data_IF_924657569175
#
_entry.id   IF_924657569175
#
_cell.length_a   1.000
_cell.length_b   1.000
_cell.length_c   1.000
_cell.angle_alpha   90.00
_cell.angle_beta   90.00
_cell.angle_gamma   90.00
#
_symmetry.space_group_name_H-M   'P 1'
#
loop_
_entity.id
_entity.type
_entity.pdbx_description
1 polymer ?
#
# COMPACT_ATOMS: atom_id res chain seq x y z
N UNK A 1 17.91 -28.95 27.75
CA UNK A 1 17.02 -27.74 27.62
C UNK A 1 16.26 -27.13 26.86
N UNK A 2 17.41 -26.57 25.92
CA UNK A 2 16.74 -26.37 24.68
C UNK A 2 15.93 -27.58 23.87
N UNK A 3 16.09 -28.25 23.35
CA UNK A 3 15.15 -28.82 22.83
C UNK A 3 13.91 -28.95 23.09
N UNK A 4 13.29 -29.56 24.38
CA UNK A 4 12.43 -29.46 25.17
C UNK A 4 11.82 -28.54 25.00
N UNK A 5 12.47 -26.86 24.80
CA UNK A 5 11.51 -25.23 24.43
C UNK A 5 11.05 -25.54 23.12
N UNK A 6 12.21 -25.92 22.00
CA UNK A 6 11.84 -25.79 20.69
C UNK A 6 10.42 -26.58 20.20
N UNK A 7 10.00 -28.32 20.72
CA UNK A 7 9.11 -28.94 20.56
C UNK A 7 7.87 -28.19 21.83
N UNK A 8 7.55 -27.30 22.72
CA UNK A 8 6.61 -27.06 23.05
C UNK A 8 6.40 -25.36 22.30
N UNK A 9 7.50 -25.05 21.97
CA UNK A 9 7.01 -23.87 20.74
C UNK A 9 6.11 -24.21 19.26
N UNK A 10 6.48 -25.16 18.77
CA UNK A 10 6.16 -26.35 17.60
C UNK A 10 4.98 -26.53 18.08
N UNK A 11 4.63 -27.30 19.13
CA UNK A 11 3.07 -27.84 19.76
C UNK A 11 2.13 -26.08 19.83
N UNK A 12 3.00 -25.26 20.46
CA UNK A 12 1.93 -23.89 20.46
C UNK A 12 1.79 -23.72 18.89
N UNK A 13 2.33 -23.53 18.40
CA UNK A 13 2.42 -22.65 16.97
C UNK A 13 1.76 -23.53 16.59
N UNK A 14 1.33 -25.35 16.43
CA UNK A 14 0.48 -26.07 15.83
C UNK A 14 -0.70 -25.96 16.32
N UNK A 15 -0.99 -25.58 17.62
CA UNK A 15 -2.34 -25.47 17.74
C UNK A 15 -2.67 -24.22 18.08
N UNK A 16 -2.06 -23.06 17.78
CA UNK A 16 -2.55 -21.36 17.99
C UNK A 16 -2.69 -21.15 16.38
N UNK A 17 -1.48 -21.17 15.24
CA UNK A 17 -1.45 -21.18 13.97
C UNK A 17 -2.11 -22.15 13.11
N UNK A 18 -2.66 -23.85 13.69
CA UNK A 18 -2.84 -24.46 12.43
C UNK A 18 -1.70 -25.18 11.93
N UNK A 19 -2.02 -25.95 10.85
CA UNK A 19 -1.06 -26.67 10.49
C UNK A 19 -0.73 -25.85 8.94
N UNK A 20 -1.66 -25.28 7.89
CA UNK A 20 -1.22 -24.91 7.08
C UNK A 20 -0.08 -23.34 6.84
N UNK A 21 -0.56 -22.67 7.92
CA UNK A 21 0.61 -21.66 7.76
C UNK A 21 1.78 -22.00 8.50
N UNK A 22 1.46 -22.64 8.49
CA UNK A 22 3.22 -23.23 9.20
C UNK A 22 3.99 -24.05 8.43
N UNK A 23 3.09 -25.01 7.75
CA UNK A 23 3.44 -25.77 6.21
C UNK A 23 3.92 -24.62 5.22
N UNK A 24 3.11 -23.14 5.19
CA UNK A 24 3.84 -22.00 4.29
C UNK A 24 5.39 -21.80 4.65
N UNK A 25 5.12 -21.23 5.83
CA UNK A 25 5.96 -20.94 6.57
C UNK A 25 7.59 -22.13 6.67
N UNK A 26 7.30 -23.24 6.82
CA UNK A 26 8.38 -24.01 6.87
C UNK A 26 8.91 -24.07 4.85
N UNK A 27 7.71 -24.45 3.94
CA UNK A 27 8.27 -24.22 2.64
C UNK A 27 9.47 -22.74 2.09
N UNK A 28 8.36 -21.47 2.57
CA UNK A 28 9.24 -20.80 2.70
C UNK A 28 11.08 -20.50 3.48
N UNK A 29 11.22 -21.29 4.30
CA UNK A 29 12.79 -21.38 4.90
C UNK A 29 13.15 -22.51 4.61
N UNK A 30 12.86 -23.55 3.13
CA UNK A 30 13.35 -24.19 2.55
C UNK A 30 14.03 -23.54 1.59
N UNK A 31 13.07 -22.67 0.98
CA UNK A 31 13.52 -21.68 -0.32
C UNK A 31 14.36 -20.60 -0.25
N UNK A 32 14.37 -20.17 1.16
CA UNK A 32 15.58 -19.66 1.79
C UNK A 32 17.35 -19.92 1.84
N UNK A 33 17.40 -21.76 2.48
CA UNK A 33 17.89 -22.38 2.85
C UNK A 33 18.65 -23.20 1.74
N UNK A 34 18.21 -23.67 0.77
CA UNK A 34 18.65 -24.24 -0.10
C UNK A 34 18.65 -23.30 -1.47
N UNK A 35 18.86 -21.74 -1.15
CA UNK A 35 18.70 -20.42 -2.62
C UNK A 35 17.93 -20.56 -3.90
N UNK A 36 16.57 -20.97 -3.09
CA UNK A 36 16.24 -20.75 -4.13
C UNK A 36 15.46 -19.69 -4.61
N UNK A 37 15.32 -18.78 -4.10
CA UNK A 37 14.77 -17.41 -3.82
C UNK A 37 16.35 -16.21 -4.40
N UNK A 38 17.55 -17.08 -4.33
CA UNK A 38 18.74 -15.96 -4.33
C UNK A 38 18.65 -16.15 -5.84
N UNK A 39 18.61 -17.81 -6.52
CA UNK A 39 18.68 -18.37 -8.11
C UNK A 39 17.41 -17.48 -8.73
N UNK A 40 16.27 -17.62 -8.04
CA UNK A 40 15.33 -16.71 -9.56
C UNK A 40 15.11 -15.11 -8.76
N UNK A 41 15.96 -14.80 -7.93
CA UNK A 41 15.93 -12.80 -8.07
C UNK A 41 17.63 -12.49 -8.15
N UNK A 42 18.15 -13.39 -9.07
CA UNK A 42 19.75 -13.58 -9.34
C UNK A 42 19.81 -12.33 -10.00
N UNK A 43 18.83 -12.26 -11.53
CA UNK A 43 19.45 -11.43 -11.88
C UNK A 43 17.96 -10.14 -12.62
N UNK A 44 17.69 -9.01 -12.74
CA UNK A 44 16.93 -8.29 -12.99
C UNK A 44 16.53 -8.66 -14.24
N UNK A 45 14.80 -8.22 -14.63
CA UNK A 45 14.40 -8.42 -15.84
C UNK A 45 14.99 -7.79 -16.77
N UNK A 46 15.80 -8.02 -17.77
CA UNK A 46 15.93 -7.23 -19.50
C UNK A 46 14.52 -6.77 -20.11
N UNK A 47 13.39 -7.83 -19.90
CA UNK A 47 12.22 -7.93 -20.52
C UNK A 47 12.14 -5.85 -20.46
N UNK A 48 11.95 -5.36 -21.49
CA UNK A 48 11.25 -3.78 -21.88
C UNK A 48 10.01 -3.77 -21.16
N UNK A 49 9.55 -2.71 -19.95
CA UNK A 49 7.96 -2.97 -19.33
C UNK A 49 7.25 -2.91 -20.11
N UNK A 50 6.88 -2.34 -22.01
CA UNK A 50 6.00 -1.59 -22.32
C UNK A 50 5.96 -0.23 -21.69
N UNK A 51 4.97 0.61 -22.29
CA UNK A 51 4.04 1.47 -22.09
C UNK A 51 3.16 1.44 -21.20
N UNK A 52 3.28 2.48 -19.61
CA UNK A 52 2.73 2.37 -18.84
C UNK A 52 1.15 2.64 -18.86
N UNK A 53 -0.08 2.19 -18.48
CA UNK A 53 -1.44 2.58 -18.65
C UNK A 53 -1.39 3.18 -17.10
N UNK A 54 -2.79 4.37 -17.73
CA UNK A 54 -3.10 4.61 -16.24
C UNK A 54 -4.25 3.64 -16.01
N UNK A 55 -4.49 3.30 -14.72
CA UNK A 55 -5.66 2.46 -14.00
C UNK A 55 -6.09 2.92 -12.65
N UNK A 56 -5.88 4.16 -12.40
CA UNK A 56 -6.65 4.63 -10.99
C UNK A 56 -7.27 5.98 -11.54
N UNK A 57 -8.16 6.50 -10.62
CA UNK A 57 -9.15 7.68 -11.40
C UNK A 57 -8.58 8.86 -10.86
N UNK A 58 -8.56 9.97 -11.29
CA UNK A 58 -7.69 11.24 -11.03
C UNK A 58 -8.74 12.31 -10.73
N UNK A 59 -8.61 12.95 -9.68
CA UNK A 59 -10.30 13.87 -9.43
C UNK A 59 -10.17 15.15 -9.90
N UNK A 60 -10.92 16.03 -10.26
CA UNK A 60 -10.92 17.09 -10.87
C UNK A 60 -10.11 18.10 -9.95
N UNK A 61 -9.37 19.07 -9.96
CA UNK A 61 -8.97 20.05 -9.14
C UNK A 61 -9.26 21.26 -9.09
N UNK A 62 -10.46 21.45 -9.40
CA UNK A 62 -12.04 22.40 -9.03
C UNK A 62 -12.70 21.71 -7.69
N UNK A 63 -13.07 20.58 -8.11
CA UNK A 63 -13.75 19.36 -6.66
C UNK A 63 -12.75 19.14 -5.61
N UNK A 64 -11.42 19.23 -6.03
CA UNK A 64 -10.27 19.26 -4.48
C UNK A 64 -10.25 20.19 -3.63
N UNK A 65 -10.54 21.18 -4.81
CA UNK A 65 -10.28 23.00 -4.28
C UNK A 65 -11.39 23.21 -3.40
N UNK A 66 -12.65 22.49 -3.74
CA UNK A 66 -13.91 22.94 -2.66
C UNK A 66 -13.87 21.95 -1.89
N UNK A 67 -13.79 20.94 -1.41
CA UNK A 67 -13.55 20.23 -0.63
C UNK A 67 -12.04 20.77 0.18
N UNK A 68 -10.99 21.05 -0.05
CA UNK A 68 -9.97 21.47 0.87
C UNK A 68 -10.02 22.96 1.28
N UNK A 69 -10.52 23.64 0.72
CA UNK A 69 -10.50 25.22 0.25
C UNK A 69 -8.91 25.67 0.97
N UNK A 70 -8.89 27.07 1.19
CA UNK A 70 -7.79 27.81 0.56
C UNK A 70 -6.56 27.45 2.13
N UNK A 71 -7.47 27.35 3.52
CA UNK A 71 -6.72 26.27 4.36
C UNK A 71 -6.00 25.01 4.24
N UNK A 72 -7.02 23.95 3.83
CA UNK A 72 -6.54 22.44 3.03
C UNK A 72 -5.77 22.74 2.10
N UNK A 73 -5.63 23.75 1.31
CA UNK A 73 -4.56 23.78 0.31
C UNK A 73 -3.06 24.35 0.90
N UNK A 74 -3.02 25.49 1.38
CA UNK A 74 -2.23 26.16 2.13
C UNK A 74 -1.24 24.73 2.96
N UNK A 75 -2.39 24.15 3.54
CA UNK A 75 -1.50 22.91 4.57
C UNK A 75 -0.72 21.87 3.35
N UNK A 76 -1.65 21.35 2.69
CA UNK A 76 -1.02 20.55 1.98
C UNK A 76 0.24 20.92 1.37
N UNK A 77 -0.01 22.52 0.81
CA UNK A 77 1.03 22.99 -0.04
C UNK A 77 2.50 23.23 0.69
N UNK A 78 2.52 23.50 2.04
CA UNK A 78 3.37 23.61 3.37
C UNK A 78 3.99 22.12 3.55
N UNK A 79 3.21 21.09 3.72
CA UNK A 79 3.66 19.62 4.05
C UNK A 79 4.92 19.21 2.48
N UNK A 80 3.80 19.46 1.63
CA UNK A 80 4.99 19.43 0.48
C UNK A 80 5.93 20.03 0.14
N UNK A 81 6.33 21.36 0.81
CA UNK A 81 7.17 21.85 0.68
C UNK A 81 8.12 21.74 1.67
N UNK A 82 7.79 20.79 2.70
CA UNK A 82 9.09 20.73 3.74
C UNK A 82 9.53 19.27 2.74
N UNK A 83 8.74 18.44 2.38
CA UNK A 83 9.34 17.40 1.07
C UNK A 83 10.27 17.69 0.29
N UNK A 84 9.89 18.74 -0.40
CA UNK A 84 10.64 19.57 -1.26
C UNK A 84 12.43 19.88 -0.81
N UNK A 85 12.28 20.46 0.42
CA UNK A 85 13.91 20.71 1.62
C UNK A 85 14.34 19.28 1.80
N UNK A 86 13.58 17.92 1.67
CA UNK A 86 14.35 16.90 1.97
C UNK A 86 13.89 16.18 3.24
N UNK A 87 12.84 16.32 4.02
CA UNK A 87 12.09 16.74 5.57
C UNK A 87 10.88 15.96 5.04
N UNK A 88 11.07 14.37 5.69
CA UNK A 88 9.73 13.48 5.87
C UNK A 88 9.37 12.93 7.63
N UNK A 89 8.10 13.18 7.35
CA UNK A 89 7.32 12.68 8.68
C UNK A 89 6.88 11.31 8.89
N UNK A 90 8.04 10.48 9.42
CA UNK A 90 8.25 9.20 9.30
C UNK A 90 6.97 8.49 10.65
N UNK A 91 6.20 7.78 10.30
CA UNK A 91 5.26 7.10 11.49
C UNK A 91 3.90 8.36 11.74
N UNK A 92 3.85 9.64 11.33
CA UNK A 92 3.29 10.57 11.81
C UNK A 92 3.88 11.32 12.42
N UNK A 93 5.16 11.67 12.61
CA UNK A 93 5.90 11.88 13.43
C UNK A 93 6.62 13.71 13.30
N UNK A 94 7.55 13.84 14.06
CA UNK A 94 8.27 14.69 13.52
C UNK A 94 9.42 14.85 12.15
N UNK A 95 9.24 15.99 11.60
CA UNK A 95 10.15 15.76 10.43
C UNK A 95 11.56 15.35 10.98
N UNK A 96 12.20 14.41 9.78
CA UNK A 96 13.38 14.41 10.13
C UNK A 96 13.97 14.00 7.93
N UNK A 97 15.06 14.10 8.11
CA UNK A 97 15.65 13.79 7.14
C UNK A 97 15.19 12.83 6.02
N UNK A 98 15.00 13.02 4.87
CA UNK A 98 14.85 11.50 3.94
C UNK A 98 15.48 11.07 3.44
N UNK A 99 16.41 9.85 4.59
CA UNK A 99 17.52 8.92 3.79
C UNK A 99 16.44 7.90 2.90
N UNK A 100 17.29 8.22 1.62
CA UNK A 100 16.92 6.90 1.02
C UNK A 100 17.94 5.95 0.38
N UNK A 101 19.39 6.02 0.81
CA UNK A 101 20.90 6.00 0.46
C UNK A 101 21.24 5.02 1.91
N UNK A 102 21.67 3.73 1.93
CA UNK A 102 22.15 3.06 2.67
C UNK A 102 23.57 2.76 2.61
N UNK A 103 24.65 3.10 4.09
CA UNK A 103 26.62 3.11 3.21
C UNK A 103 26.48 1.69 3.13
N UNK A 104 28.01 1.54 2.42
CA UNK A 104 28.55 0.24 2.54
C UNK A 104 28.35 -0.30 1.13
N UNK A 105 28.02 -1.80 0.87
CA UNK A 105 27.95 -2.49 0.06
C UNK A 105 26.98 -3.70 -0.01
N UNK A 106 26.14 -3.04 -0.72
CA UNK A 106 25.01 -4.35 -0.49
C UNK A 106 24.51 -5.82 -0.94
N UNK A 107 24.25 -6.41 0.70
CA UNK A 107 24.03 -7.93 -0.40
C UNK A 107 22.84 -8.51 -1.02
N UNK A 108 22.66 -9.53 -1.77
CA UNK A 108 21.32 -9.91 -1.64
C UNK A 108 20.31 -9.87 -0.85
N UNK A 109 19.30 -9.37 -1.33
CA UNK A 109 17.80 -9.21 -0.28
C UNK A 109 17.86 -10.75 1.00
N UNK A 110 17.91 -12.28 0.88
CA UNK A 110 17.96 -13.21 1.05
C UNK A 110 18.98 -13.36 2.07
N UNK A 111 20.44 -12.84 2.07
CA UNK A 111 21.36 -12.79 2.68
C UNK A 111 21.12 -11.98 4.51
N UNK A 112 20.65 -11.20 4.25
CA UNK A 112 19.98 -10.18 5.32
C UNK A 112 18.79 -11.29 6.18
N UNK A 113 17.99 -11.99 5.79
CA UNK A 113 16.91 -13.26 6.05
C UNK A 113 17.83 -13.77 7.04
N UNK A 114 18.84 -14.57 6.92
CA UNK A 114 19.82 -15.53 7.32
C UNK A 114 20.96 -15.12 7.91
N UNK A 115 21.15 -14.01 8.03
CA UNK A 115 22.58 -12.99 8.43
C UNK A 115 22.13 -11.80 9.06
N UNK A 116 21.73 -11.70 10.22
CA UNK A 116 21.28 -11.02 10.56
C UNK A 116 22.23 -9.28 11.07
N UNK A 117 23.79 -10.05 11.34
CA UNK A 117 25.01 -8.85 11.45
C UNK A 117 25.29 -7.60 10.39
N UNK A 118 24.21 -8.64 9.25
CA UNK A 118 24.34 -7.60 7.78
C UNK A 118 23.74 -6.30 8.30
N UNK A 119 22.30 -6.37 9.08
CA UNK A 119 21.10 -5.35 9.03
C UNK A 119 22.27 -4.58 10.23
N UNK A 120 22.61 -5.17 10.95
CA UNK A 120 23.37 -4.43 12.17
C UNK A 120 24.11 -3.59 11.56
N UNK A 121 25.21 -4.33 10.56
CA UNK A 121 26.78 -3.61 9.94
C UNK A 121 25.91 -2.37 9.22
N UNK A 122 24.67 -2.23 8.46
CA UNK A 122 24.01 -0.68 8.08
C UNK A 122 24.04 0.04 8.59
N UNK A 123 23.51 -0.47 10.64
CA UNK A 123 23.15 0.67 11.43
C UNK A 123 23.46 0.73 12.32
N UNK A 124 24.42 2.17 12.24
CA UNK A 124 24.84 2.24 13.78
C UNK A 124 24.41 2.94 14.23
N UNK A 125 22.96 3.49 13.86
CA UNK A 125 21.93 4.32 15.38
C UNK A 125 21.16 3.96 15.18
N UNK A 126 20.42 3.03 14.06
CA UNK A 126 18.78 2.94 14.12
C UNK A 126 18.64 1.66 14.64
N UNK A 127 17.83 1.45 15.53
CA UNK A 127 17.48 -0.21 16.21
C UNK A 127 16.23 -1.19 15.52
N UNK A 128 15.70 -0.24 14.41
CA UNK A 128 14.81 -1.11 14.12
C UNK A 128 14.71 -0.78 12.62
N UNK A 129 14.68 -2.05 11.64
CA UNK A 129 14.32 -1.88 10.28
C UNK A 129 13.32 -1.06 9.40
N UNK A 130 12.48 -1.05 10.49
CA UNK A 130 11.23 -0.09 9.91
C UNK A 130 11.71 1.70 9.44
N UNK A 131 12.42 2.18 9.90
CA UNK A 131 13.43 3.17 10.38
C UNK A 131 14.28 3.07 8.76
N UNK A 132 14.59 1.89 7.98
CA UNK A 132 14.88 1.78 6.43
C UNK A 132 13.68 1.90 5.48
N UNK A 133 12.29 1.00 5.68
CA UNK A 133 11.77 0.73 5.42
C UNK A 133 10.45 1.89 5.39
N UNK A 134 10.15 2.94 6.12
CA UNK A 134 9.16 4.22 5.76
C UNK A 134 9.48 4.98 5.18
N UNK A 135 10.86 5.69 4.94
CA UNK A 135 10.93 6.36 3.86
C UNK A 135 11.12 5.55 2.35
N UNK A 136 11.38 4.16 2.16
CA UNK A 136 11.35 3.70 1.75
C UNK A 136 9.98 3.05 1.17
N UNK A 137 9.05 3.58 1.98
CA UNK A 137 7.82 3.20 1.06
C UNK A 137 6.72 3.98 0.30
N UNK A 138 7.88 5.49 -0.13
CA UNK A 138 6.84 6.23 -0.85
C UNK A 138 5.89 6.73 -0.44
N UNK A 139 5.50 7.03 1.10
CA UNK A 139 4.20 7.60 1.20
C UNK A 139 3.88 9.13 1.04
N UNK A 140 5.52 9.87 0.95
CA UNK A 140 5.67 11.06 0.85
C UNK A 140 5.06 11.58 -0.36
N UNK A 141 5.46 10.33 -1.46
CA UNK A 141 4.74 10.73 -3.00
C UNK A 141 3.79 10.98 -2.65
N UNK A 142 2.79 10.31 -2.73
CA UNK A 142 1.28 11.22 -2.40
C UNK A 142 1.23 12.14 -1.67
N UNK A 143 2.05 12.77 -1.23
CA UNK A 143 1.82 14.38 -0.37
C UNK A 143 2.03 15.60 -1.91
N UNK A 144 3.80 15.00 -2.43
CA UNK A 144 4.30 15.46 -3.68
C UNK A 144 3.16 15.80 -4.81
N UNK A 145 2.58 14.04 -5.38
CA UNK A 145 1.68 14.47 -6.11
C UNK A 145 0.06 14.90 -5.95
N UNK A 146 -0.65 15.29 -4.76
CA UNK A 146 -1.86 15.92 -4.32
C UNK A 146 -1.18 17.55 -4.88
N UNK A 147 0.02 17.92 -3.74
CA UNK A 147 0.17 19.28 -4.48
C UNK A 147 1.03 19.53 -5.94
N UNK A 148 1.09 18.80 -6.48
CA UNK A 148 1.57 19.28 -7.90
C UNK A 148 0.04 19.06 -8.66
N UNK A 149 -0.69 18.37 -8.45
CA UNK A 149 -2.04 18.11 -9.13
C UNK A 149 -3.27 19.38 -8.93
N UNK A 150 -2.87 19.81 -7.74
CA UNK A 150 -3.88 21.00 -7.06
C UNK A 150 -3.43 22.07 -7.53
N UNK A 151 -1.87 22.45 -7.47
CA UNK A 151 -1.17 23.43 -7.95
C UNK A 151 -0.49 23.88 -9.44
N UNK A 152 -0.28 22.81 -10.12
CA UNK A 152 0.54 22.61 -11.30
C UNK A 152 1.74 23.23 -10.78
N UNK A 153 2.94 23.12 -9.87
CA UNK A 153 3.62 23.71 -9.44
C UNK A 153 4.77 22.53 -9.77
N UNK A 154 5.89 22.72 -10.61
CA UNK A 154 6.57 21.38 -11.31
C UNK A 154 7.49 21.26 -10.17
N UNK A 155 7.75 22.07 -9.21
CA UNK A 155 8.70 21.43 -7.98
C UNK A 155 8.60 20.52 -7.59
N UNK A 156 7.54 19.93 -7.69
CA UNK A 156 6.85 18.68 -6.52
C UNK A 156 6.94 17.61 -7.46
N UNK A 157 7.26 17.98 -8.68
CA UNK A 157 7.27 16.81 -9.67
C UNK A 157 8.52 16.33 -9.59
N UNK A 158 9.34 17.83 -10.11
CA UNK A 158 10.62 17.27 -9.94
C UNK A 158 11.68 16.82 -8.52
N UNK A 159 11.01 17.32 -7.20
CA UNK A 159 11.22 16.67 -6.41
C UNK A 159 11.31 15.15 -5.77
N UNK A 160 10.03 14.32 -6.76
CA UNK A 160 9.56 13.15 -7.01
C UNK A 160 10.72 12.20 -7.63
N UNK A 161 10.84 12.69 -9.08
CA UNK A 161 11.94 12.42 -9.96
C UNK A 161 13.18 12.28 -9.31
N UNK A 162 14.13 13.21 -8.89
CA UNK A 162 14.99 13.77 -7.98
C UNK A 162 14.89 12.16 -6.81
N UNK A 163 14.21 11.91 -6.11
CA UNK A 163 13.99 11.34 -4.91
C UNK A 163 13.96 9.94 -5.19
N UNK A 164 13.00 9.41 -6.25
CA UNK A 164 12.62 8.34 -7.22
C UNK A 164 14.14 7.43 -7.57
N UNK A 165 14.77 8.12 -8.36
CA UNK A 165 15.95 8.62 -9.32
C UNK A 165 17.13 8.45 -7.77
N UNK A 166 17.27 8.72 -7.06
CA UNK A 166 18.31 8.54 -5.77
C UNK A 166 18.13 7.12 -5.20
N UNK A 167 16.50 7.01 -5.14
CA UNK A 167 16.28 5.87 -4.56
C UNK A 167 16.90 4.43 -5.50
N UNK A 168 16.22 4.49 -6.40
CA UNK A 168 16.96 3.35 -7.69
C UNK A 168 18.23 3.18 -7.87
N UNK A 169 19.01 4.17 -7.94
CA UNK A 169 20.62 4.28 -8.18
C UNK A 169 21.13 3.52 -6.69
N UNK A 170 20.56 3.60 -5.94
CA UNK A 170 20.92 3.39 -4.51
C UNK A 170 20.43 2.15 -4.03
N UNK A 171 19.17 1.80 -4.33
CA UNK A 171 18.99 0.04 -4.03
C UNK A 171 18.50 -0.31 -5.42
N UNK A 172 19.69 -1.07 -6.43
CA UNK A 172 19.48 -1.86 -7.21
C UNK A 172 18.19 -3.04 -7.00
N UNK A 173 17.99 -3.60 -8.24
CA UNK A 173 16.59 -4.91 -7.88
C UNK A 173 17.03 -5.97 -6.83
N UNK A 174 16.85 -6.07 -5.83
CA UNK A 174 17.22 -7.43 -5.01
C UNK A 174 18.50 -6.92 -4.27
N UNK A 175 19.10 -6.18 -4.16
CA UNK A 175 20.11 -6.06 -3.09
C UNK A 175 19.91 -4.91 -2.11
N UNK A 176 19.72 -5.31 -0.71
CA UNK A 176 19.87 -4.70 0.62
C UNK A 176 18.26 -4.79 1.07
N UNK A 177 18.24 -3.78 2.04
CA UNK A 177 17.41 -4.80 3.10
C UNK A 177 15.70 -3.92 3.08
N UNK A 178 15.87 -2.71 1.84
CA UNK A 178 14.49 -2.37 1.32
C UNK A 178 13.99 -3.50 0.28
N UNK A 179 14.58 -4.43 -0.26
CA UNK A 179 13.97 -5.86 -0.65
C UNK A 179 13.37 -6.87 -0.27
N UNK A 180 13.97 -7.54 1.14
CA UNK A 180 13.08 -7.87 1.78
C UNK A 180 12.13 -8.60 2.33
N UNK A 181 11.35 -7.33 2.99
CA UNK A 181 9.60 -7.49 2.80
C UNK A 181 8.93 -7.35 1.18
N UNK A 182 8.10 -8.36 1.14
CA UNK A 182 6.94 -8.36 0.14
C UNK A 182 6.51 -7.18 0.10
N UNK A 183 5.86 -6.63 1.11
CA UNK A 183 5.01 -5.60 1.31
C UNK A 183 5.38 -4.42 1.15
N UNK A 184 6.85 -3.98 1.36
CA UNK A 184 7.35 -3.62 1.22
C UNK A 184 7.64 -2.96 0.10
N UNK A 185 7.95 -3.67 -1.09
CA UNK A 185 8.35 -3.97 -2.52
C UNK A 185 6.77 -3.51 -2.87
N UNK A 186 5.61 -3.88 -2.32
CA UNK A 186 4.26 -3.76 -2.86
C UNK A 186 3.41 -2.26 -2.68
N UNK A 187 3.87 -2.00 -1.52
CA UNK A 187 3.74 -0.78 -1.34
C UNK A 187 4.12 0.40 -2.07
N UNK A 188 5.25 0.33 -2.43
CA UNK A 188 6.15 1.18 -3.09
C UNK A 188 5.82 0.71 -4.70
N UNK A 189 6.00 -0.20 -5.30
CA UNK A 189 4.87 -0.43 -6.31
C UNK A 189 4.05 0.55 -6.29
N UNK A 190 2.76 0.35 -6.08
CA UNK A 190 1.47 1.23 -5.58
C UNK A 190 1.87 2.79 -5.60
N UNK A 191 3.07 2.97 -4.65
CA UNK A 191 3.32 4.73 -5.19
C UNK A 191 3.88 4.86 -6.55
N UNK A 192 4.64 4.00 -6.98
CA UNK A 192 5.35 4.26 -8.24
C UNK A 192 4.61 4.67 -9.26
N UNK A 193 3.34 3.29 -9.17
CA UNK A 193 1.65 3.74 -10.50
C UNK A 193 1.62 4.57 -9.99
N UNK A 194 0.83 5.56 -8.33
CA UNK A 194 0.21 6.38 -8.74
C UNK A 194 1.11 7.40 -9.17
N UNK A 195 2.14 7.34 -8.41
CA UNK A 195 2.76 8.71 -8.73
C UNK A 195 3.41 8.85 -10.37
N UNK A 196 3.76 7.97 -11.18
CA UNK A 196 3.78 7.86 -12.43
C UNK A 196 2.45 8.66 -13.60
N UNK A 197 1.22 8.11 -12.88
CA UNK A 197 -0.05 8.94 -13.24
C UNK A 197 -0.34 10.00 -13.18
N UNK A 198 -0.30 10.29 -11.82
CA UNK A 198 -0.90 11.59 -11.19
C UNK A 198 0.27 12.67 -11.92
N UNK A 199 1.52 12.89 -11.89
CA UNK A 199 2.55 13.34 -12.62
C UNK A 199 2.72 13.29 -14.03
N UNK A 200 1.73 12.55 -14.88
CA UNK A 200 1.83 12.35 -16.79
C UNK A 200 2.56 13.51 -17.28
N UNK A 201 1.34 14.44 -17.07
CA UNK A 201 1.76 15.53 -17.63
C UNK A 201 3.01 16.46 -17.09
N UNK A 202 4.00 16.21 -15.99
CA UNK A 202 4.52 17.23 -15.83
C UNK A 202 5.98 16.91 -17.17
N UNK A 203 6.42 18.31 -17.04
CA UNK A 203 7.78 18.44 -17.54
C UNK A 203 8.93 17.63 -17.07
N UNK A 204 9.34 17.23 -15.75
CA UNK A 204 10.02 16.81 -15.29
C UNK A 204 9.89 14.77 -15.43
N UNK A 205 8.37 14.75 -15.99
CA UNK A 205 8.48 13.31 -16.45
C UNK A 205 8.69 12.95 -17.79
N UNK A 206 9.89 12.74 -17.90
CA UNK A 206 10.50 11.95 -19.25
C UNK A 206 10.39 10.88 -19.96
N UNK A 207 10.21 10.65 -21.01
CA UNK A 207 10.09 9.18 -21.39
C UNK A 207 11.11 8.37 -20.64
N UNK A 208 11.96 8.56 -20.22
CA UNK A 208 13.32 8.33 -20.07
C UNK A 208 13.05 7.32 -18.21
N UNK A 209 12.70 8.41 -17.96
CA UNK A 209 12.33 8.47 -16.36
C UNK A 209 10.94 7.49 -16.21
N UNK A 210 9.76 7.92 -17.44
CA UNK A 210 8.67 6.85 -17.13
C UNK A 210 9.19 5.54 -17.34
N UNK A 211 10.04 5.32 -18.51
CA UNK A 211 10.23 4.18 -18.77
C UNK A 211 11.19 3.30 -17.33
N UNK A 212 12.55 4.02 -16.85
CA UNK A 212 12.86 3.53 -15.94
C UNK A 212 12.21 3.33 -14.71
N UNK A 213 10.85 4.07 -14.42
CA UNK A 213 9.88 3.58 -13.00
C UNK A 213 9.33 2.43 -14.01
N UNK A 214 8.48 1.94 -15.14
CA UNK A 214 7.76 1.11 -15.40
C UNK A 214 8.69 -0.01 -15.31
N UNK A 215 10.65 -0.23 -15.74
CA UNK A 215 10.85 -0.88 -15.44
C UNK A 215 11.63 -1.63 -13.60
N UNK A 216 11.09 -0.52 -13.20
CA UNK A 216 11.74 -0.81 -11.54
C UNK A 216 9.72 -1.10 -11.00
N UNK A 217 8.61 -0.87 -11.72
CA UNK A 217 7.80 -1.34 -11.25
C UNK A 217 7.65 -3.09 -11.63
N UNK A 218 7.94 -3.40 -12.65
CA UNK A 218 8.28 -5.09 -12.97
C UNK A 218 9.40 -5.42 -12.33
N UNK A 219 10.50 -5.34 -11.42
CA UNK A 219 11.48 -5.90 -10.97
C UNK A 219 10.97 -6.03 -9.43
N UNK A 220 9.94 -4.76 -9.20
CA UNK A 220 9.20 -5.60 -7.51
C UNK A 220 8.35 -6.09 -8.15
N UNK A 221 7.31 -6.63 -9.17
CA UNK A 221 6.15 -7.40 -9.10
C UNK A 221 6.97 -9.00 -9.32
N UNK A 222 7.67 -9.26 -9.82
CA UNK A 222 8.94 -10.41 -10.12
C UNK A 222 9.81 -10.71 -8.68
N UNK A 223 9.69 -9.91 -7.71
CA UNK A 223 10.48 -9.75 -6.31
C UNK A 223 9.00 -10.43 -5.61
N UNK A 224 8.17 -10.02 -5.72
CA UNK A 224 6.97 -10.84 -4.79
C UNK A 224 6.67 -11.84 -5.15
N UNK A 225 6.52 -12.40 -6.16
CA UNK A 225 5.48 -13.89 -6.66
C UNK A 225 6.12 -14.73 -6.47
N UNK A 226 7.68 -14.95 -6.13
CA UNK A 226 8.58 -15.97 -5.55
C UNK A 226 8.05 -16.13 -3.96
N UNK A 227 7.79 -15.00 -3.56
CA UNK A 227 7.72 -15.28 -1.87
C UNK A 227 6.29 -14.56 -1.68
N UNK A 228 5.25 -15.03 -2.00
CA UNK A 228 4.05 -15.20 -1.82
C UNK A 228 3.37 -15.95 -1.03
N UNK A 229 4.16 -17.21 -1.07
CA UNK A 229 4.27 -18.20 0.21
C UNK A 229 4.30 -17.35 1.71
N UNK A 230 5.00 -16.68 1.61
CA UNK A 230 5.34 -16.16 3.12
C UNK A 230 4.36 -15.41 3.72
N UNK A 231 3.90 -14.45 2.58
CA UNK A 231 2.49 -13.92 2.91
C UNK A 231 1.45 -14.03 3.11
N UNK A 232 0.98 -15.23 2.62
CA UNK A 232 -0.03 -16.22 2.98
C UNK A 232 0.40 -17.00 4.21
N UNK A 233 1.32 -17.59 4.71
CA UNK A 233 1.91 -17.94 6.01
C UNK A 233 1.72 -16.96 6.73
N UNK A 234 1.50 -15.63 6.82
CA UNK A 234 1.55 -14.82 8.03
C UNK A 234 -0.18 -14.51 8.43
N UNK A 235 -0.88 -14.99 6.98
CA UNK A 235 -2.16 -14.40 7.37
C UNK A 235 -2.67 -12.83 7.68
N UNK A 236 -2.09 -12.56 7.53
CA UNK A 236 -1.84 -10.86 7.97
C UNK A 236 -1.98 -9.85 6.62
N UNK A 237 -1.90 -8.42 7.20
CA UNK A 237 -1.94 -7.47 5.72
C UNK A 237 -1.38 -7.77 4.72
N UNK A 238 0.15 -8.62 5.16
CA UNK A 238 0.82 -9.03 4.04
C UNK A 238 0.15 -9.67 2.72
N UNK A 239 -0.92 -9.99 2.85
CA UNK A 239 -1.07 -11.25 1.72
C UNK A 239 -2.02 -10.40 1.11
N UNK A 240 -3.00 -9.07 1.81
CA UNK A 240 -3.40 -8.08 0.50
C UNK A 240 -2.48 -7.40 0.19
N UNK A 241 -1.34 -6.51 1.33
CA UNK A 241 -0.73 -6.00 0.60
C UNK A 241 -0.16 -6.08 -0.81
N UNK A 242 0.50 -7.59 -0.72
CA UNK A 242 1.38 -8.18 -1.60
C UNK A 242 0.57 -8.41 -2.61
N UNK A 243 -0.81 -8.99 -2.74
CA UNK A 243 -1.90 -9.22 -3.86
C UNK A 243 -2.30 -7.90 -4.50
N UNK A 244 -2.48 -6.61 -3.84
CA UNK A 244 -3.20 -6.12 -4.18
C UNK A 244 -1.49 -5.12 -5.28
N UNK A 245 -0.62 -5.46 -5.18
CA UNK A 245 0.68 -4.60 -5.89
C UNK A 245 0.94 -5.41 -6.72
N UNK A 246 0.28 -7.07 -7.23
CA UNK A 246 0.97 -7.51 -8.24
C UNK A 246 -0.49 -7.54 -9.18
N UNK A 247 -1.86 -6.98 -8.34
CA UNK A 247 -3.04 -6.97 -9.58
C UNK A 247 -2.47 -5.24 -9.75
N UNK A 248 -2.11 -4.29 -9.43
CA UNK A 248 -1.82 -2.90 -9.93
C UNK A 248 -1.25 -3.22 -11.09
N UNK A 249 -0.06 -4.11 -10.72
CA UNK A 249 1.36 -4.06 -11.38
C UNK A 249 0.84 -4.50 -13.52
N UNK A 250 -0.10 -5.84 -12.88
CA UNK A 250 -0.81 -6.31 -13.86
C UNK A 250 -1.50 -5.49 -14.63
N UNK A 251 -2.26 -4.23 -14.34
CA UNK A 251 -3.02 -3.60 -14.67
C UNK A 251 -2.50 -2.50 -15.39
N UNK A 252 -1.09 -1.75 -14.50
CA UNK A 252 -0.60 -0.59 -15.08
C UNK A 252 0.62 -0.92 -16.35
N UNK A 253 0.81 -2.29 -16.63
CA UNK A 253 1.80 -2.79 -17.58
C UNK A 253 1.11 -4.26 -18.19
N UNK A 254 0.34 -3.70 -19.23
CA UNK A 254 -0.43 -4.41 -19.78
C UNK A 254 0.60 -5.67 -20.62
N UNK A 255 1.52 -4.70 -21.46
CA UNK A 255 2.13 -5.21 -22.69
C UNK A 255 3.42 -6.14 -22.05
N UNK A 256 3.56 -6.46 -20.63
CA UNK A 256 4.56 -7.25 -20.13
C UNK A 256 3.94 -8.43 -20.01
N UNK A 257 5.24 -9.61 -20.88
CA UNK A 257 4.75 -10.96 -20.96
C UNK A 257 4.30 -11.81 -19.21
N UNK A 258 4.33 -11.66 -18.31
CA UNK A 258 3.85 -11.62 -17.12
C UNK A 258 2.63 -11.05 -16.58
N UNK A 259 2.28 -9.93 -17.09
CA UNK A 259 1.21 -9.02 -16.62
C UNK A 259 -0.42 -9.75 -16.20
N UNK A 260 -0.76 -10.67 -17.29
CA UNK A 260 -1.76 -11.32 -17.01
C UNK A 260 -1.61 -12.55 -15.72
N UNK A 261 -0.40 -12.68 -15.70
CA UNK A 261 -0.20 -13.64 -14.43
C UNK A 261 -0.35 -13.15 -13.21
N UNK A 262 0.55 -11.78 -13.45
CA UNK A 262 -0.04 -10.90 -11.95
C UNK A 262 -1.30 -10.89 -11.68
N UNK A 263 -1.86 -10.01 -12.51
CA UNK A 263 -3.52 -9.80 -12.54
C UNK A 263 -4.50 -11.28 -11.63
N UNK A 264 -4.06 -11.99 -12.38
CA UNK A 264 -4.82 -13.22 -12.03
C UNK A 264 -4.16 -13.73 -10.89
N UNK A 265 -2.90 -13.74 -10.21
CA UNK A 265 -2.63 -14.05 -9.04
C UNK A 265 -2.67 -13.05 -8.14
N UNK A 266 -2.40 -11.72 -8.30
CA UNK A 266 -2.94 -10.91 -7.06
C UNK A 266 -4.43 -11.05 -7.06
N UNK A 267 -5.44 -11.25 -8.12
CA UNK A 267 -6.88 -10.74 -7.72
C UNK A 267 -7.49 -12.01 -7.20
N UNK A 268 -6.62 -13.59 -6.83
CA UNK A 268 -6.97 -14.51 -6.23
C UNK A 268 -6.97 -14.49 -4.70
N UNK A 269 -6.03 -13.83 -4.66
CA UNK A 269 -5.34 -13.61 -3.33
C UNK A 269 -5.69 -12.53 -2.61
N UNK A 270 -6.25 -11.27 -2.78
CA UNK A 270 -7.26 -10.45 -2.37
C UNK A 270 -8.51 -11.29 -2.14
N UNK A 271 -9.43 -11.69 -3.18
CA UNK A 271 -10.46 -12.35 -2.79
C UNK A 271 -10.17 -13.15 -1.72
N UNK A 272 -9.41 -14.46 -1.69
CA UNK A 272 -9.01 -15.23 -0.83
C UNK A 272 -8.92 -14.48 0.65
N UNK A 273 -8.42 -13.41 0.92
CA UNK A 273 -7.40 -12.56 1.99
C UNK A 273 -8.81 -11.99 2.40
N UNK A 274 -9.76 -11.03 1.89
CA UNK A 274 -10.54 -10.54 2.44
C UNK A 274 -11.96 -11.44 3.17
N UNK A 275 -12.32 -12.48 2.14
CA UNK A 275 -13.04 -13.17 2.52
C UNK A 275 -12.80 -14.29 3.66
N UNK A 276 -11.10 -14.38 4.15
CA UNK A 276 -10.64 -15.47 4.82
C UNK A 276 -10.12 -14.61 6.13
N UNK A 277 -9.83 -13.33 6.17
CA UNK A 277 -9.25 -12.48 7.14
C UNK A 277 -9.93 -11.38 7.86
N UNK A 278 -11.27 -11.37 7.27
CA UNK A 278 -12.37 -10.52 7.95
C UNK A 278 -13.48 -11.69 8.06
N UNK A 279 -13.77 -11.59 9.95
CA UNK A 279 -14.75 -12.33 10.41
C UNK A 279 -16.39 -12.19 10.16
N UNK A 280 -16.84 -13.06 10.18
CA UNK A 280 -19.03 -12.57 10.28
C UNK A 280 -19.43 -11.29 10.59
N UNK A 281 -18.23 -10.84 11.78
CA UNK A 281 -18.91 -9.35 12.42
C UNK A 281 -18.01 -8.01 11.98
N UNK A 282 -17.14 -8.63 10.74
CA UNK A 282 -16.57 -7.33 9.93
C UNK A 282 -14.91 -7.25 11.05
N UNK A 283 -14.80 -7.96 11.62
CA UNK A 283 -13.50 -7.67 12.67
C UNK A 283 -12.44 -8.17 11.80
N UNK A 284 -11.08 -7.65 11.41
CA UNK A 284 -9.77 -7.70 10.38
C UNK A 284 -8.97 -8.89 11.83
N UNK A 285 -8.62 -9.74 11.06
CA UNK A 285 -7.94 -10.75 11.71
C UNK A 285 -6.95 -10.44 12.82
N UNK A 286 -6.40 -8.92 12.28
CA UNK A 286 -5.27 -8.48 13.28
C UNK A 286 -5.90 -7.77 14.70
N UNK A 287 -6.64 -7.81 14.76
CA UNK A 287 -7.48 -7.43 15.97
C UNK A 287 -7.03 -6.04 16.23
N UNK A 288 -6.88 -4.66 15.20
CA UNK A 288 -6.18 -3.59 15.52
C UNK A 288 -7.01 -2.69 14.72
N UNK A 289 -7.20 -1.69 15.09
CA UNK A 289 -7.99 -0.48 14.57
C UNK A 289 -7.30 0.00 13.33
N UNK A 290 -5.61 0.06 13.72
CA UNK A 290 -4.86 0.84 13.09
C UNK A 290 -4.35 -0.34 11.48
N UNK A 291 -4.35 -1.45 11.53
CA UNK A 291 -4.52 -3.03 10.48
C UNK A 291 -5.94 -2.46 9.71
N UNK A 292 -7.09 -2.39 10.71
CA UNK A 292 -7.80 -2.53 10.29
C UNK A 292 -8.49 -1.51 9.00
N UNK A 293 -7.79 -0.02 9.03
CA UNK A 293 -7.91 0.80 8.43
C UNK A 293 -6.76 0.63 7.19
N UNK A 294 -5.53 -0.25 8.03
CA UNK A 294 -4.38 -0.51 6.43
C UNK A 294 -5.46 -1.57 5.73
N UNK A 295 -5.85 -2.74 6.54
CA UNK A 295 -6.97 -3.46 5.35
C UNK A 295 -7.92 -2.72 4.49
N UNK A 296 -9.03 -1.67 4.87
CA UNK A 296 -9.90 -0.78 4.49
C UNK A 296 -9.02 0.26 3.33
N UNK A 297 -8.23 0.44 3.44
CA UNK A 297 -7.37 1.59 2.18
C UNK A 297 -6.70 0.25 1.09
N UNK A 298 -6.34 -0.99 1.22
CA UNK A 298 -5.86 -1.52 0.26
C UNK A 298 -7.08 -1.81 -0.27
N UNK A 299 -8.59 -2.23 0.44
CA UNK A 299 -9.93 -2.32 -0.06
C UNK A 299 -10.05 -1.22 -1.37
N UNK A 300 -9.81 0.08 -1.03
CA UNK A 300 -10.32 1.21 -1.69
C UNK A 300 -9.80 1.04 -3.10
N UNK A 301 -8.47 0.85 -2.41
CA UNK A 301 -7.36 0.86 -3.76
C UNK A 301 -7.80 0.10 -4.73
N UNK A 302 -7.82 -0.99 -4.14
CA UNK A 302 -8.55 -2.30 -5.25
C UNK A 302 -10.07 -1.96 -6.36
N UNK A 303 -10.58 -1.15 -5.03
CA UNK A 303 -12.22 -0.68 -5.96
C UNK A 303 -11.78 0.00 -7.10
N UNK A 304 -10.88 1.00 -6.99
CA UNK A 304 -10.89 2.06 -7.60
C UNK A 304 -10.12 1.73 -9.18
N UNK A 305 -9.35 0.52 -8.65
CA UNK A 305 -8.70 0.22 -10.08
C UNK A 305 -10.31 -0.65 -10.79
N UNK A 306 -10.71 -1.21 -10.17
CA UNK A 306 -11.72 -1.83 -10.70
C UNK A 306 -12.76 -1.14 -11.34
N UNK A 307 -13.17 0.01 -10.83
CA UNK A 307 -14.27 0.92 -11.45
C UNK A 307 -12.95 2.34 -12.31
N UNK A 308 -12.00 2.24 -12.31
CA UNK A 308 -11.68 3.34 -13.52
C UNK A 308 -12.37 3.11 -14.86
N UNK A 309 -12.75 3.65 -15.54
CA UNK A 309 -13.44 3.31 -17.09
C UNK A 309 -12.39 3.23 -17.52
N UNK A 310 -12.37 2.09 -18.21
CA UNK A 310 -12.00 2.15 -19.45
C UNK A 310 -11.81 2.27 -20.65
N UNK A 311 -10.75 2.51 -21.41
CA UNK A 311 -10.92 3.17 -22.84
C UNK A 311 -12.38 1.95 -23.95
N UNK A 312 -13.00 2.65 -25.10
CA UNK A 312 -13.74 2.25 -25.55
C UNK A 312 -12.53 1.47 -26.40
N UNK A 313 -12.84 0.21 -26.60
CA UNK A 313 -12.09 -0.70 -27.94
C UNK A 313 -10.97 -2.15 -26.94
N UNK A 314 -10.79 -1.84 -25.65
CA UNK A 314 -10.47 -2.87 -25.13
C UNK A 314 -11.48 -3.92 -24.25
N UNK A 315 -11.76 -4.77 -25.43
CA UNK A 315 -12.42 -5.98 -24.86
C UNK A 315 -11.21 -7.09 -24.26
N UNK A 316 -10.98 -7.00 -23.15
CA UNK A 316 -10.11 -7.57 -22.20
C UNK A 316 -11.22 -8.44 -21.48
N UNK A 317 -11.64 -9.50 -21.67
CA UNK A 317 -12.66 -10.38 -21.71
C UNK A 317 -12.70 -11.00 -19.96
N UNK A 318 -11.18 -10.94 -19.16
CA UNK A 318 -10.60 -11.05 -18.34
C UNK A 318 -10.75 -10.10 -17.38
N UNK A 319 -11.11 -9.00 -17.71
CA UNK A 319 -11.08 -7.93 -16.23
C UNK A 319 -12.36 -8.15 -15.29
N UNK A 320 -11.96 -7.92 -14.15
CA UNK A 320 -13.38 -8.32 -13.04
C UNK A 320 -14.05 -6.93 -12.79
N UNK A 321 -15.44 -7.31 -12.74
CA UNK A 321 -16.30 -6.18 -12.55
C UNK A 321 -16.84 -5.94 -11.45
N UNK A 322 -15.77 -5.72 -10.46
CA UNK A 322 -15.87 -4.97 -9.12
C UNK A 322 -15.66 -6.38 -8.39
N UNK A 323 -16.28 -6.47 -6.88
CA UNK A 323 -15.84 -7.31 -6.11
C UNK A 323 -17.04 -8.93 -5.98
N UNK A 324 -16.36 -9.73 -5.56
CA UNK A 324 -17.60 -11.03 -5.93
C UNK A 324 -18.49 -10.48 -4.67
N UNK A 325 -19.59 -10.78 -4.59
CA UNK A 325 -20.77 -10.88 -3.36
C UNK A 325 -20.10 -10.82 -2.34
N UNK A 326 -19.47 -11.70 -1.86
CA UNK A 326 -19.59 -12.40 -0.95
C UNK A 326 -17.99 -11.43 0.17
N UNK A 327 -17.31 -11.11 -0.82
CA UNK A 327 -16.19 -9.98 -0.58
C UNK A 327 -16.71 -8.80 0.17
N UNK A 328 -17.84 -8.44 -1.15
CA UNK A 328 -18.41 -7.22 -0.81
C UNK A 328 -18.66 -7.27 0.66
N UNK A 329 -19.89 -8.11 0.73
CA UNK A 329 -20.48 -8.90 2.44
C UNK A 329 -19.31 -8.92 3.21
N UNK A 330 -18.30 -8.66 3.07
CA UNK A 330 -17.23 -8.81 4.06
C UNK A 330 -16.63 -7.94 4.29
N UNK A 331 -16.49 -6.59 3.37
CA UNK A 331 -15.78 -4.95 3.37
C UNK A 331 -16.52 -4.60 3.55
N UNK A 332 -18.02 -4.82 3.37
CA UNK A 332 -19.53 -3.82 4.19
C UNK A 332 -19.25 -3.72 5.39
N UNK A 333 -19.30 -5.23 6.12
CA UNK A 333 -19.13 -6.18 8.25
C UNK A 333 -17.92 -4.98 7.94
N UNK A 334 -16.99 -5.00 7.27
CA UNK A 334 -15.60 -4.42 8.21
C UNK A 334 -15.60 -3.12 7.99
N UNK A 335 -16.45 -2.45 7.22
CA UNK A 335 -16.56 -0.76 7.10
C UNK A 335 -17.42 -0.53 8.23
N UNK A 336 -18.54 -1.11 8.47
CA UNK A 336 -19.65 -1.20 9.50
C UNK A 336 -18.61 -1.24 10.77
N UNK A 337 -18.08 -2.11 11.18
CA UNK A 337 -16.86 -2.60 12.42
C UNK A 337 -16.20 -1.25 12.68
N UNK A 338 -15.28 -1.06 11.54
CA UNK A 338 -14.83 0.06 12.04
C UNK A 338 -15.89 1.49 12.21
N UNK A 339 -16.63 2.21 11.69
CA UNK A 339 -17.58 2.99 11.49
C UNK A 339 -18.32 3.17 12.96
N UNK A 340 -18.66 1.76 13.98
CA UNK A 340 -19.63 1.55 15.03
C UNK A 340 -18.14 2.26 15.89
N UNK A 341 -17.27 2.27 16.02
CA UNK A 341 -15.95 3.21 16.90
C UNK A 341 -15.96 4.46 16.41
N UNK A 342 -16.49 4.94 15.42
CA UNK A 342 -15.32 6.24 15.31
C UNK A 342 -16.56 7.17 15.98
N UNK A 343 -15.57 7.93 16.85
CA UNK A 343 -16.28 9.17 16.79
C UNK A 343 -16.22 10.39 16.13
N UNK A 344 -17.76 10.44 15.59
CA UNK A 344 -17.56 11.47 14.64
C UNK A 344 -17.15 12.97 14.57
N UNK A 345 -17.39 13.51 15.87
CA UNK A 345 -16.60 15.09 16.60
C UNK A 345 -15.25 15.03 16.16
N UNK A 346 -14.44 13.84 16.90
CA UNK A 346 -13.22 13.78 16.50
C UNK A 346 -12.22 13.28 15.55
N UNK A 347 -13.40 12.63 14.83
CA UNK A 347 -12.35 11.84 13.58
C UNK A 347 -12.11 10.19 14.25
N UNK A 348 -11.75 10.69 15.89
CA UNK A 348 -10.54 9.16 16.54
C UNK A 348 -11.25 8.18 16.68
N UNK A 349 -10.64 7.09 16.91
CA UNK A 349 -11.33 5.50 16.97
C UNK A 349 -10.70 4.94 18.52
N UNK A 350 -10.92 3.81 19.65
CA UNK A 350 -10.11 3.49 20.18
C UNK A 350 -9.03 3.02 19.80
N UNK A 351 -8.01 2.68 20.23
CA UNK A 351 -6.17 2.68 20.10
C UNK A 351 -6.23 1.15 20.51
N UNK A 352 -7.38 0.03 19.24
CA UNK A 352 -7.36 -1.06 19.73
C UNK A 352 -5.70 -2.03 19.26
N UNK A 353 -5.20 -3.04 19.88
CA UNK A 353 -4.14 -3.93 18.96
C UNK A 353 -2.87 -3.06 18.37
N UNK A 354 -2.11 -4.11 18.23
CA UNK A 354 -1.17 -3.39 17.71
C UNK A 354 -1.34 -2.12 16.83
N UNK A 355 -0.30 -0.59 16.68
CA UNK A 355 -0.40 0.45 16.36
C UNK A 355 1.15 1.17 15.93
N UNK A 356 1.41 0.59 14.98
CA UNK A 356 3.10 1.07 14.36
C UNK A 356 3.23 2.13 13.39
N UNK A 357 1.58 2.66 13.63
CA UNK A 357 1.72 4.06 12.82
C UNK A 357 1.28 4.04 11.24
N UNK A 358 0.94 2.57 10.84
CA UNK A 358 0.60 2.14 9.36
C UNK A 358 -0.48 2.83 8.84
N UNK A 359 -0.16 3.86 7.85
CA UNK A 359 -0.96 4.55 6.89
C UNK A 359 -0.40 4.87 5.56
N UNK A 360 -1.29 4.05 4.50
CA UNK A 360 -0.06 3.71 3.54
C UNK A 360 -0.73 4.67 1.95
N UNK A 361 -1.39 5.12 1.69
CA UNK A 361 -2.15 6.10 1.20
C UNK A 361 -2.62 7.43 1.47
N UNK A 362 -1.83 8.13 2.52
CA UNK A 362 -1.86 9.41 2.62
C UNK A 362 -2.72 10.36 1.46
N UNK A 363 -3.63 10.12 1.33
CA UNK A 363 -5.10 11.23 0.48
C UNK A 363 -5.63 12.07 1.16
N UNK A 364 -5.18 12.98 2.22
CA UNK A 364 -6.21 13.91 3.11
C UNK A 364 -5.00 14.49 3.79
N UNK A 365 -6.13 15.75 4.02
CA UNK A 365 -5.09 17.17 4.59
C UNK A 365 -5.15 16.79 6.79
N UNK A 366 -6.01 15.78 6.60
CA UNK A 366 -6.41 15.50 8.06
C UNK A 366 -5.35 14.87 8.77
N UNK A 367 -5.18 15.12 9.67
CA UNK A 367 -3.89 14.18 10.70
C UNK A 367 -4.18 12.75 10.77
N UNK A 368 -2.76 12.18 11.35
CA UNK A 368 -3.07 10.77 11.28
C UNK A 368 -4.39 9.91 12.18
N UNK A 369 -4.09 10.76 13.43
CA UNK A 369 -5.60 9.95 14.03
C UNK A 369 -6.77 10.56 13.79
N UNK A 370 -7.08 10.72 12.70
CA UNK A 370 -8.25 11.23 11.96
C UNK A 370 -8.29 9.90 11.26
N UNK A 371 -9.55 9.26 11.47
CA UNK A 371 -10.29 7.94 10.68
C UNK A 371 -11.34 8.51 9.39
N UNK A 372 -11.48 9.64 9.85
CA UNK A 372 -12.57 10.35 8.78
C UNK A 372 -12.86 10.01 7.40
N UNK A 373 -11.09 10.35 6.44
CA UNK A 373 -11.17 10.49 5.13
C UNK A 373 -11.36 8.79 5.13
N UNK A 374 -10.78 7.96 5.47
CA UNK A 374 -10.94 6.42 5.55
C UNK A 374 -12.22 5.99 5.63
N UNK A 375 -12.86 6.28 6.31
CA UNK A 375 -14.33 5.96 6.91
C UNK A 375 -15.12 6.65 5.97
N UNK A 376 -15.12 7.43 5.45
CA UNK A 376 -16.21 8.32 4.52
C UNK A 376 -15.79 7.84 3.18
N UNK A 377 -14.65 7.62 2.75
CA UNK A 377 -14.70 6.86 1.04
C UNK A 377 -15.08 4.85 1.46
N UNK A 378 -14.53 4.82 2.51
CA UNK A 378 -14.81 3.48 2.47
C UNK A 378 -16.52 3.36 3.01
N UNK A 379 -16.99 4.18 3.51
CA UNK A 379 -18.50 3.75 3.79
C UNK A 379 -19.77 4.25 2.83
N UNK A 380 -18.75 4.83 1.42
CA UNK A 380 -19.55 5.30 0.59
C UNK A 380 -18.93 3.92 -0.73
N UNK A 381 -17.66 3.43 -0.57
CA UNK A 381 -17.48 2.39 -1.38
C UNK A 381 -18.67 1.26 -0.78
N UNK A 382 -18.20 0.75 0.03
CA UNK A 382 -18.94 -0.77 0.59
C UNK A 382 -20.37 -0.47 1.61
N UNK A 383 -20.91 0.72 1.41
CA UNK A 383 -21.94 0.80 2.05
C UNK A 383 -22.75 2.04 1.55
N UNK A 384 -24.43 1.98 1.71
CA UNK A 384 -25.15 3.24 1.35
C UNK A 384 -25.24 4.28 2.27
N UNK A 385 -23.56 4.27 2.54
CA UNK A 385 -24.17 5.66 3.77
C UNK A 385 -22.68 6.84 3.42
N UNK A 386 -22.77 7.71 4.57
CA UNK A 386 -21.63 9.25 4.34
C UNK A 386 -22.04 9.71 5.72
N UNK A 387 -20.65 10.07 6.11
CA UNK A 387 -20.26 10.69 7.01
C UNK A 387 -20.63 12.20 6.81
N UNK A 388 -21.04 13.38 7.32
CA UNK A 388 -21.09 14.80 7.33
C UNK A 388 -20.46 15.17 6.19
N UNK A 389 -20.28 16.23 5.07
CA UNK A 389 -19.57 16.77 4.58
C UNK A 389 -18.36 17.37 4.85
N UNK A 390 -17.07 17.40 4.96
CA UNK A 390 -15.89 17.96 5.29
C UNK A 390 -14.55 17.75 4.47
N UNK A 391 -13.78 18.13 4.74
CA UNK A 391 -11.96 18.40 4.36
C UNK A 391 -11.46 16.42 4.48
N UNK A 392 -12.02 15.61 4.65
CA UNK A 392 -11.92 14.74 4.94
C UNK A 392 -12.78 13.64 3.43
N UNK A 393 -13.28 14.43 2.66
CA UNK A 393 -14.25 14.06 1.40
C UNK A 393 -12.95 13.64 0.38
N UNK A 394 -11.74 14.41 0.59
CA UNK A 394 -10.48 14.27 -0.46
C UNK A 394 -10.32 13.04 -0.72
N UNK A 395 -10.57 11.76 0.41
CA UNK A 395 -9.40 10.71 0.06
C UNK A 395 -10.74 9.97 -0.81
N UNK A 396 -11.90 10.52 -0.63
CA UNK A 396 -12.84 9.88 -1.28
C UNK A 396 -12.86 10.05 -3.28
N UNK A 397 -12.41 11.43 -3.43
CA UNK A 397 -11.93 11.80 -4.37
C UNK A 397 -10.82 11.26 -5.42
N UNK A 398 -9.77 10.76 -4.89
CA UNK A 398 -8.71 10.05 -5.39
C UNK A 398 -9.18 8.93 -5.41
N UNK A 399 -10.07 8.12 -4.42
CA UNK A 399 -10.60 6.43 -5.12
C UNK A 399 -11.50 6.65 -6.13
N UNK A 400 -11.78 7.67 -6.74
CA UNK A 400 -12.91 7.89 -7.31
C UNK A 400 -14.58 7.45 -7.02
N UNK A 401 -14.45 8.22 -6.01
CA UNK A 401 -15.96 7.88 -5.40
C UNK A 401 -16.39 9.40 -5.40
N UNK A 402 -17.83 8.91 -6.07
CA UNK A 402 -18.59 10.17 -6.20
C UNK A 402 -18.95 10.91 -5.35
N UNK A 403 -19.14 12.01 -4.58
CA UNK A 403 -20.08 12.67 -3.55
C UNK A 403 -20.98 12.99 -3.46
N UNK A 404 -21.48 12.08 -4.16
CA UNK A 404 -22.94 11.58 -4.35
C UNK A 404 -24.03 11.91 -2.63
N UNK A 405 -25.05 12.56 -2.69
CA UNK A 405 -25.98 12.41 -1.54
C UNK A 405 -26.45 11.01 -0.89
N UNK A 406 -25.63 9.94 -0.13
CA UNK A 406 -26.22 9.11 0.44
C UNK A 406 -26.87 9.18 1.23
N UNK A 407 -27.70 7.97 1.89
CA UNK A 407 -28.37 7.93 3.28
C UNK A 407 -27.72 8.68 4.57
N UNK A 408 -27.75 9.61 5.13
CA UNK A 408 -27.14 9.92 6.62
C UNK A 408 -28.03 8.90 7.43
N UNK A 409 -26.79 8.27 8.12
CA UNK A 409 -26.97 7.77 9.98
C UNK A 409 -27.38 8.59 10.30
N UNK A 410 -28.67 8.86 11.36
CA UNK A 410 -28.86 9.13 12.43
C UNK A 410 -28.78 8.77 13.44
N UNK A 411 -27.32 8.89 14.30
CA UNK A 411 -26.56 8.22 15.12
C UNK A 411 -27.25 7.42 16.32
N UNK A 412 -28.56 7.83 16.42
CA UNK A 412 -29.60 7.13 17.49
C UNK A 412 -29.83 5.51 17.55
N UNK A 413 -29.40 4.85 16.83
CA UNK A 413 -29.93 3.56 16.03
C UNK A 413 -28.87 2.19 16.41
N UNK A 414 -28.06 2.52 17.46
CA UNK A 414 -26.35 1.71 17.13
C UNK A 414 -25.92 1.65 18.54
N UNK A 415 -26.95 1.74 19.36
CA UNK A 415 -26.41 1.34 20.88
C UNK A 415 -27.00 -0.21 21.12
N UNK A 416 -26.62 -1.05 20.13
CA UNK A 416 -27.35 -2.23 20.32
C UNK A 416 -28.65 -2.41 19.90
N UNK A 417 -29.18 -3.22 18.69
CA UNK A 417 -30.64 -3.84 18.86
C UNK A 417 -29.81 -5.28 17.98
#
# INVERSE_FOLDING_TARGET
MRSASRLMIALKALRQLRIKPLALYGLYQIGLRTGYYKRVTSRPSSVASGQFKAVLPLPGRDELLAVLGEEGKAALLAEADEIVRGKVRLFGAQPVDLQLTLPGKLAHWTAYETDPSLLSNLHSLISDIKFIWEPARFGWAFTLGRAYHLSGDEKYAEAFWRYAETFLDANPPYLGPNWMSGQEVALRLMAFVWATQVLAESSASTTERKARLAQSITHHALRITPTLIYARSQNNNHLLTEAAGLYTAGLALPEHPQSAGWRDLGWKWLERGFQAQIDGYGEYAQHSTNYHRLMLQVALWVNALNTTPKERGQEDTKLHEGFPRKTLDRLSAATHWLYALLDPVSGRVPNLGANDGAYIFPLTVCPFEDYRPLMQAAAQAFLDYQLPRGVWDEMSLWFGIPLESKKYVRTERYLGD
#
